data_IF_117010850455
#
_entry.id   IF_117010850455
#
_cell.length_a   1.000
_cell.length_b   1.000
_cell.length_c   1.000
_cell.angle_alpha   90.00
_cell.angle_beta   90.00
_cell.angle_gamma   90.00
#
_symmetry.space_group_name_H-M   'P 1'
#
loop_
_entity.id
_entity.type
_entity.pdbx_description
1 polymer ?
#
# COMPACT_ATOMS: atom_id res chain seq x y z
N UNK A 1 -12.23 -4.96 -12.64
CA UNK A 1 -12.29 -6.06 -12.03
C UNK A 1 -11.57 -5.55 -10.38
N UNK A 2 -12.74 -5.00 -9.38
CA UNK A 2 -12.46 -4.85 -7.90
C UNK A 2 -11.46 -6.30 -7.80
N UNK A 3 -10.34 -5.84 -7.59
CA UNK A 3 -9.33 -6.26 -7.01
C UNK A 3 -9.81 -6.71 -5.53
N UNK A 4 -10.56 -8.05 -4.96
CA UNK A 4 -11.09 -8.44 -3.90
C UNK A 4 -10.14 -8.16 -2.62
N UNK A 5 -10.82 -7.57 -1.44
CA UNK A 5 -9.73 -7.04 -0.31
C UNK A 5 -9.88 -8.43 0.32
N UNK A 6 -8.34 -8.75 0.69
CA UNK A 6 -7.74 -9.46 1.14
C UNK A 6 -7.28 -9.43 2.57
N UNK A 7 -8.49 -10.18 3.40
CA UNK A 7 -8.34 -9.60 5.19
C UNK A 7 -7.73 -10.31 5.57
N UNK A 8 -6.85 -10.18 7.29
CA UNK A 8 -6.43 -10.62 7.95
C UNK A 8 -6.45 -10.11 9.70
N UNK A 9 -7.01 -10.67 10.30
CA UNK A 9 -6.86 -10.60 11.66
C UNK A 9 -5.85 -10.76 12.87
N UNK A 10 -5.66 -9.82 13.89
CA UNK A 10 -4.23 -10.21 14.25
C UNK A 10 -4.45 -10.88 15.75
N UNK A 11 -3.65 -11.88 15.98
CA UNK A 11 -4.13 -12.85 16.48
C UNK A 11 -3.95 -12.73 18.30
N UNK A 12 -3.10 -12.11 18.64
CA UNK A 12 -2.97 -11.23 20.11
C UNK A 12 -2.65 -9.59 20.05
N UNK A 13 -2.17 -9.40 20.99
CA UNK A 13 -1.99 -7.96 22.01
C UNK A 13 -0.66 -7.41 21.40
N UNK A 14 -0.45 -6.45 20.99
CA UNK A 14 1.28 -5.92 20.93
C UNK A 14 1.60 -5.74 20.02
N UNK A 15 1.06 -6.55 18.62
CA UNK A 15 1.64 -6.72 17.63
C UNK A 15 2.84 -5.63 16.87
N UNK A 16 3.54 -5.55 16.68
CA UNK A 16 4.15 -4.19 16.06
C UNK A 16 4.01 -4.18 14.43
N UNK A 17 3.00 -3.59 14.03
CA UNK A 17 3.92 -3.31 12.25
C UNK A 17 5.38 -2.64 12.34
N UNK A 18 5.72 -2.45 11.43
CA UNK A 18 7.01 -1.97 11.14
C UNK A 18 7.41 -1.38 9.72
N UNK A 19 8.65 -0.35 9.37
CA UNK A 19 8.51 -0.27 8.34
C UNK A 19 9.48 -1.00 7.36
N UNK A 20 9.70 -1.62 7.70
CA UNK A 20 10.91 -3.04 6.98
C UNK A 20 10.33 -4.54 7.68
N UNK A 21 11.10 -5.38 6.60
CA UNK A 21 11.23 -6.72 7.39
C UNK A 21 12.08 -7.14 7.99
N UNK A 22 12.65 -6.80 8.91
CA UNK A 22 13.44 -7.14 10.73
C UNK A 22 13.12 -6.64 11.56
N UNK A 23 13.09 -7.09 12.48
CA UNK A 23 12.77 -6.88 13.79
C UNK A 23 13.32 -5.69 14.54
N UNK A 24 14.19 -5.46 13.98
CA UNK A 24 15.34 -3.53 14.20
C UNK A 24 14.00 -2.60 13.60
N UNK A 25 13.44 -3.08 12.51
CA UNK A 25 12.69 -1.59 12.15
C UNK A 25 12.01 -0.89 12.57
N UNK A 26 12.08 0.38 12.60
CA UNK A 26 10.70 1.00 13.31
C UNK A 26 9.22 0.87 12.83
N UNK A 27 8.97 0.74 14.25
CA UNK A 27 7.71 0.43 14.63
C UNK A 27 6.58 1.69 14.47
N UNK A 28 5.74 1.48 13.23
CA UNK A 28 4.85 2.48 12.32
C UNK A 28 3.43 2.49 13.22
N UNK A 29 3.27 1.41 13.63
CA UNK A 29 1.50 1.21 14.64
C UNK A 29 1.98 -0.38 15.67
N UNK A 30 0.86 -0.48 16.58
CA UNK A 30 0.29 -1.21 16.72
C UNK A 30 -1.06 -1.81 17.02
N UNK A 31 -0.71 -3.51 16.64
CA UNK A 31 -2.10 -3.89 16.82
C UNK A 31 -2.77 -4.77 17.91
N UNK A 32 -3.80 -4.90 18.22
CA UNK A 32 -4.07 -5.51 19.29
C UNK A 32 -4.97 -6.54 19.11
N UNK A 33 -5.14 -7.89 19.45
CA UNK A 33 -6.12 -8.78 19.23
C UNK A 33 -7.10 -8.43 18.27
N UNK A 34 -7.79 -9.33 17.66
CA UNK A 34 -8.78 -8.74 16.93
C UNK A 34 -8.60 -7.42 16.00
N UNK A 35 -7.86 -7.12 16.00
CA UNK A 35 -7.08 -5.62 14.99
C UNK A 35 -7.28 -6.16 13.48
N UNK A 36 -8.31 -5.69 12.69
CA UNK A 36 -8.74 -5.47 10.84
C UNK A 36 -6.99 -5.28 10.59
N UNK A 37 -6.78 -5.98 9.56
CA UNK A 37 -6.07 -5.73 8.34
C UNK A 37 -6.23 -5.70 7.05
N UNK A 38 -5.77 -4.98 5.89
CA UNK A 38 -5.60 -5.64 4.75
C UNK A 38 -4.62 -6.08 4.34
N UNK A 39 -3.97 -7.03 3.63
CA UNK A 39 -2.76 -8.10 3.19
C UNK A 39 -3.02 -6.97 1.67
N UNK A 40 -1.35 -6.43 1.53
CA UNK A 40 -1.13 -5.43 0.39
C UNK A 40 -0.71 -6.48 -0.41
N UNK A 41 0.23 -6.95 0.11
CA UNK A 41 1.47 -7.91 -0.61
C UNK A 41 2.34 -9.25 0.29
N UNK A 42 2.15 -10.46 -0.01
CA UNK A 42 3.13 -11.42 0.45
C UNK A 42 4.62 -10.82 0.65
N UNK A 43 5.05 -10.18 1.28
CA UNK A 43 6.45 -9.79 1.24
C UNK A 43 7.54 -11.06 1.31
N UNK A 44 7.39 -11.92 2.30
CA UNK A 44 8.13 -13.34 2.36
C UNK A 44 7.43 -13.99 2.90
N UNK A 45 7.81 -15.40 2.66
CA UNK A 45 7.67 -16.66 3.93
C UNK A 45 7.33 -15.77 5.35
N UNK A 46 7.94 -15.24 6.50
CA UNK A 46 7.87 -14.68 6.89
C UNK A 46 7.51 -13.54 7.66
N UNK A 47 7.15 -12.41 6.96
CA UNK A 47 6.54 -11.22 6.40
C UNK A 47 4.92 -10.71 5.56
N UNK A 48 3.83 -10.11 6.18
CA UNK A 48 3.23 -9.62 5.12
C UNK A 48 3.24 -8.47 5.65
N UNK A 49 2.90 -7.98 4.32
CA UNK A 49 2.81 -6.52 4.04
C UNK A 49 1.14 -5.79 3.99
N UNK A 50 0.84 -4.94 5.07
CA UNK A 50 -0.49 -4.94 5.41
C UNK A 50 -1.25 -3.10 5.72
N UNK A 51 -2.08 -3.13 5.85
CA UNK A 51 -2.82 -2.31 5.85
C UNK A 51 -4.05 -2.02 7.33
N UNK A 52 -3.58 -1.21 8.05
CA UNK A 52 -4.62 -1.26 9.37
C UNK A 52 -4.83 0.14 9.27
N UNK A 53 -6.26 0.34 8.92
CA UNK A 53 -6.37 2.17 9.22
C UNK A 53 -5.28 3.12 9.08
N UNK A 54 -4.79 3.42 9.53
CA UNK A 54 -3.58 5.00 8.83
C UNK A 54 -1.93 4.05 9.32
N UNK A 55 -2.16 2.91 9.76
CA UNK A 55 -0.82 2.10 9.96
C UNK A 55 -0.89 1.64 8.57
N UNK A 56 0.38 1.38 7.40
CA UNK A 56 1.38 0.85 6.76
C UNK A 56 2.14 -0.14 7.11
N UNK A 57 2.63 -1.41 6.76
CA UNK A 57 3.92 -1.59 6.89
C UNK A 57 3.61 -3.06 7.45
N UNK A 58 4.77 -4.08 7.61
CA UNK A 58 5.39 -5.36 7.87
C UNK A 58 4.76 -6.16 8.86
N UNK A 59 4.06 -7.15 9.00
CA UNK A 59 3.66 -7.49 9.91
C UNK A 59 4.33 -8.82 10.17
N UNK A 60 4.56 -9.53 11.16
CA UNK A 60 5.24 -11.16 10.82
C UNK A 60 3.53 -12.31 10.68
N UNK A 61 3.76 -13.11 9.93
CA UNK A 61 2.66 -14.05 9.15
C UNK A 61 2.22 -14.43 10.64
N UNK A 62 2.73 -14.92 11.76
CA UNK A 62 2.63 -15.60 12.44
C UNK A 62 1.83 -15.16 13.47
N UNK A 63 1.59 -13.91 13.21
CA UNK A 63 0.76 -13.08 14.19
C UNK A 63 -0.82 -12.59 13.43
N UNK A 64 -1.20 -12.98 11.98
CA UNK A 64 -2.44 -13.00 11.30
C UNK A 64 -2.70 -14.19 11.15
N UNK A 65 -4.47 -13.74 11.23
CA UNK A 65 -5.39 -15.00 10.73
C UNK A 65 -6.04 -14.54 9.72
N UNK A 66 -5.63 -15.42 8.53
CA UNK A 66 -6.31 -14.77 6.99
C UNK A 66 -6.66 -16.28 6.73
N UNK A 67 -7.24 -16.31 5.30
CA UNK A 67 -8.26 -16.97 4.63
C UNK A 67 -9.27 -16.83 4.07
N UNK A 68 -9.84 -17.97 3.88
CA UNK A 68 -11.97 -17.49 3.59
C UNK A 68 -12.54 -17.48 4.64
N UNK A 69 -12.31 -18.17 5.47
CA UNK A 69 -12.72 -18.33 6.68
C UNK A 69 -13.06 -17.03 7.83
N UNK A 70 -11.48 -16.15 7.76
CA UNK A 70 -11.53 -15.04 8.17
C UNK A 70 -12.24 -13.92 7.63
N UNK A 71 -12.36 -14.00 5.71
CA UNK A 71 -12.66 -12.91 5.26
C UNK A 71 -14.37 -13.06 5.06
N UNK A 72 -15.15 -14.44 5.57
CA UNK A 72 -16.51 -15.02 6.33
C UNK A 72 -16.73 -14.30 6.61
N UNK A 73 -16.45 -13.97 8.31
CA UNK A 73 -16.31 -13.75 9.52
C UNK A 73 -16.67 -11.96 9.33
N UNK A 74 -15.57 -11.59 9.20
CA UNK A 74 -15.49 -9.95 8.83
C UNK A 74 -16.35 -9.43 8.15
N UNK A 75 -16.81 -10.16 6.92
CA UNK A 75 -18.34 -9.58 5.68
C UNK A 75 -19.30 -9.92 6.85
N UNK A 76 -19.24 -10.64 7.41
CA UNK A 76 -20.64 -11.04 8.36
C UNK A 76 -20.99 -9.82 9.39
N UNK A 77 -20.12 -9.91 10.11
CA UNK A 77 -19.80 -8.64 11.33
C UNK A 77 -19.78 -7.32 10.89
N UNK A 78 -19.20 -7.10 9.33
CA UNK A 78 -19.19 -5.96 8.91
C UNK A 78 -17.79 -5.78 9.53
N UNK A 79 -17.04 -4.70 8.47
CA UNK A 79 -15.62 -3.96 9.04
C UNK A 79 -15.55 -3.40 10.07
N UNK A 80 -16.63 -2.88 10.49
CA UNK A 80 -16.87 -1.62 11.93
C UNK A 80 -16.62 -2.13 12.77
N UNK A 81 -16.78 -3.50 13.48
CA UNK A 81 -16.92 -4.43 14.16
C UNK A 81 -15.54 -4.64 14.92
N UNK A 82 -14.91 -4.30 13.99
CA UNK A 82 -13.50 -4.55 14.32
C UNK A 82 -12.23 -3.19 14.42
N UNK A 83 -11.22 -3.32 15.47
CA UNK A 83 -10.45 -2.26 15.58
C UNK A 83 -9.52 -2.30 14.47
N UNK A 84 -8.58 -1.38 14.49
CA UNK A 84 -7.22 -1.09 13.56
C UNK A 84 -6.36 -0.91 14.39
N UNK A 85 -4.75 -0.98 13.80
CA UNK A 85 -3.59 -0.62 14.42
C UNK A 85 -3.69 1.12 14.96
N UNK A 86 -3.40 1.16 16.33
CA UNK A 86 -2.73 2.71 16.58
C UNK A 86 -1.49 2.47 16.38
N UNK A 87 -1.89 3.84 15.48
CA UNK A 87 -0.64 4.78 15.16
C UNK A 87 0.59 5.01 15.96
N UNK A 88 1.65 4.75 15.36
CA UNK A 88 2.97 5.44 16.12
C UNK A 88 3.78 6.36 15.60
N UNK A 89 3.92 6.50 14.20
CA UNK A 89 4.41 7.69 13.24
C UNK A 89 3.43 7.97 12.27
N UNK A 90 3.48 8.99 11.52
CA UNK A 90 3.07 9.87 10.58
C UNK A 90 3.01 8.83 9.27
N UNK A 91 1.93 9.19 8.40
CA UNK A 91 2.19 8.82 7.34
C UNK A 91 3.46 9.31 6.16
N UNK A 92 3.41 10.86 6.51
CA UNK A 92 4.83 10.97 5.89
C UNK A 92 6.03 10.60 6.27
N UNK A 93 6.24 10.25 7.36
CA UNK A 93 7.55 9.92 7.85
C UNK A 93 7.84 8.27 7.53
N UNK A 94 6.33 7.17 7.71
CA UNK A 94 6.59 6.30 7.23
C UNK A 94 7.18 5.61 6.23
N UNK A 95 8.13 5.51 5.93
CA UNK A 95 8.72 4.79 4.80
C UNK A 95 7.98 3.64 4.13
N UNK A 96 7.16 3.12 4.63
CA UNK A 96 6.36 1.80 4.33
C UNK A 96 5.43 2.50 2.96
N UNK A 97 4.84 3.81 3.95
CA UNK A 97 3.55 4.12 2.55
C UNK A 97 4.19 4.68 1.39
N UNK A 98 5.65 4.68 1.03
CA UNK A 98 6.46 4.72 0.00
C UNK A 98 6.74 3.40 -0.83
N UNK A 99 6.23 2.18 -0.63
CA UNK A 99 6.76 1.07 -0.99
C UNK A 99 5.72 0.76 -2.07
N UNK A 100 5.82 0.00 -2.88
CA UNK A 100 4.95 -0.14 -4.01
C UNK A 100 4.84 -1.97 -4.09
N UNK A 101 3.64 -2.59 -3.80
CA UNK A 101 3.65 -4.11 -4.55
C UNK A 101 5.09 -4.74 -5.21
N UNK A 102 5.14 -4.24 -6.05
CA UNK A 102 6.70 -4.35 -7.18
C UNK A 102 7.70 -4.31 -6.40
N UNK A 103 8.31 -3.21 -5.79
CA UNK A 103 8.98 -2.80 -4.53
C UNK A 103 9.44 -4.11 -3.87
N UNK A 104 8.32 -4.50 -3.20
CA UNK A 104 8.11 -5.37 -2.12
C UNK A 104 8.62 -6.98 -2.81
N UNK A 105 7.87 -7.40 -4.07
CA UNK A 105 8.38 -8.30 -4.61
C UNK A 105 9.66 -8.25 -5.42
N UNK A 106 10.80 -8.29 -4.71
CA UNK A 106 12.31 -8.40 -5.47
C UNK A 106 12.37 -9.55 -5.57
N UNK A 107 12.78 -9.52 -7.22
CA UNK A 107 13.30 -10.88 -7.79
C UNK A 107 12.39 -11.29 -8.66
N UNK A 108 11.11 -11.25 -9.20
CA UNK A 108 10.54 -11.62 -10.45
C UNK A 108 10.28 -10.81 -11.62
N UNK A 109 10.73 -9.47 -11.38
CA UNK A 109 10.46 -8.78 -12.84
C UNK A 109 11.68 -8.07 -12.96
N UNK A 110 12.40 -7.90 -13.71
CA UNK A 110 13.19 -6.97 -14.20
C UNK A 110 12.58 -6.35 -15.14
N UNK A 111 12.00 -5.35 -15.06
CA UNK A 111 11.04 -4.66 -15.74
C UNK A 111 12.29 -3.07 -16.13
N UNK A 112 12.99 -3.09 -16.78
CA UNK A 112 13.59 -1.88 -16.65
C UNK A 112 12.72 -0.96 -17.33
N UNK A 113 11.90 -0.82 -17.54
CA UNK A 113 10.73 0.17 -18.25
C UNK A 113 9.62 0.62 -16.80
N UNK A 114 9.65 0.20 -15.91
CA UNK A 114 8.66 -0.02 -14.55
C UNK A 114 9.73 0.78 -13.75
N UNK A 115 11.10 0.74 -13.74
CA UNK A 115 12.17 0.57 -12.42
C UNK A 115 12.40 1.76 -13.11
N UNK A 116 12.32 2.37 -14.24
CA UNK A 116 12.50 3.86 -14.67
C UNK A 116 11.54 4.46 -15.03
N UNK A 117 10.25 4.24 -15.18
CA UNK A 117 9.28 5.40 -14.91
C UNK A 117 9.18 5.83 -13.11
N UNK A 118 9.44 4.51 -12.15
CA UNK A 118 9.40 4.89 -10.80
C UNK A 118 9.97 5.61 -10.66
N UNK A 119 11.34 5.83 -11.10
CA UNK A 119 12.53 6.41 -10.81
C UNK A 119 12.74 8.23 -11.43
N UNK A 120 12.07 7.73 -12.41
CA UNK A 120 11.16 9.56 -13.01
C UNK A 120 10.66 9.92 -11.96
N UNK A 121 9.20 9.66 -11.75
CA UNK A 121 8.14 9.86 -11.16
C UNK A 121 8.56 10.56 -9.46
N UNK A 122 9.48 9.64 -9.02
CA UNK A 122 10.14 10.19 -7.84
C UNK A 122 11.34 11.76 -7.75
N UNK A 123 11.50 11.89 -8.87
CA UNK A 123 12.19 12.70 -9.01
C UNK A 123 10.81 14.11 -8.50
N UNK A 124 9.44 14.00 -8.81
CA UNK A 124 8.54 15.35 -8.69
C UNK A 124 7.57 14.97 -7.50
N UNK A 125 8.34 14.02 -6.48
CA UNK A 125 7.91 14.35 -5.01
C UNK A 125 7.89 15.43 -4.34
N UNK A 126 7.29 16.19 -3.72
CA UNK A 126 7.14 17.41 -3.22
C UNK A 126 6.44 18.23 -3.71
N UNK A 127 5.99 18.23 -5.20
CA UNK A 127 5.89 18.94 -6.05
C UNK A 127 4.24 19.27 -5.45
N UNK A 128 3.60 20.54 -6.15
CA UNK A 128 2.02 20.97 -5.97
C UNK A 128 1.73 19.98 -6.11
N UNK A 129 0.26 19.69 -5.72
CA UNK A 129 -0.96 19.07 -5.66
C UNK A 129 -1.81 20.62 -6.71
N UNK A 130 -2.17 20.23 -7.76
CA UNK A 130 -2.92 21.11 -8.53
C UNK A 130 -4.64 20.74 -9.19
N UNK A 131 -5.43 20.78 -8.51
CA UNK A 131 -6.56 20.24 -9.64
C UNK A 131 -7.28 20.37 -10.62
N UNK A 132 -7.37 19.42 -11.61
CA UNK A 132 -7.40 19.52 -12.90
C UNK A 132 -5.53 19.42 -13.63
N UNK A 133 -4.62 19.31 -12.61
CA UNK A 133 -3.26 19.96 -13.30
C UNK A 133 -3.04 18.61 -13.70
N UNK A 134 -2.04 18.65 -14.66
CA UNK A 134 -1.47 17.80 -15.47
C UNK A 134 0.41 18.29 -15.90
N UNK A 135 1.11 19.26 -15.50
CA UNK A 135 2.41 19.30 -15.29
C UNK A 135 3.22 18.87 -14.29
N UNK A 136 4.42 17.95 -14.62
CA UNK A 136 5.10 17.31 -13.50
C UNK A 136 5.57 18.32 -12.34
N UNK A 137 6.03 19.64 -12.76
CA UNK A 137 6.44 20.68 -12.44
C UNK A 137 5.73 21.74 -11.44
N UNK A 138 4.79 21.99 -12.36
CA UNK A 138 3.87 23.29 -11.48
C UNK A 138 2.87 22.92 -10.87
N UNK A 139 2.34 21.62 -10.82
CA UNK A 139 1.45 21.37 -9.82
C UNK A 139 0.32 19.84 -11.11
N UNK A 140 0.34 19.02 -10.75
CA UNK A 140 -0.66 18.09 -11.13
C UNK A 140 -1.84 17.57 -9.83
N UNK A 141 -2.85 16.54 -10.27
CA UNK A 141 -3.92 16.12 -9.77
C UNK A 141 -2.95 14.38 -9.42
N UNK A 142 -4.25 13.32 -9.12
CA UNK A 142 -3.43 12.16 -8.73
C UNK A 142 -3.34 11.43 -10.44
N UNK A 143 -4.43 11.45 -10.83
CA UNK A 143 -4.52 10.80 -12.35
C UNK A 143 -3.49 11.97 -13.37
N UNK A 144 -3.71 13.21 -13.35
CA UNK A 144 -2.96 13.68 -13.95
C UNK A 144 -1.80 13.25 -14.42
N UNK A 145 -1.09 13.45 -12.70
CA UNK A 145 0.15 13.23 -12.47
C UNK A 145 0.53 11.62 -13.42
N UNK A 146 -0.43 10.49 -13.26
CA UNK A 146 0.18 9.31 -13.51
C UNK A 146 0.42 9.39 -15.00
N UNK A 147 -0.78 9.79 -15.46
CA UNK A 147 -0.87 9.87 -17.19
C UNK A 147 0.01 10.77 -18.02
N UNK A 148 0.69 12.30 -16.86
CA UNK A 148 2.26 12.18 -17.22
C UNK A 148 3.53 11.72 -17.58
N UNK A 149 3.20 10.88 -16.66
CA UNK A 149 4.01 10.06 -16.15
C UNK A 149 4.18 8.97 -17.31
N UNK A 150 3.30 8.15 -17.75
CA UNK A 150 3.25 7.33 -19.01
C UNK A 150 3.05 7.74 -19.70
N UNK A 151 2.70 9.29 -20.22
CA UNK A 151 3.14 9.95 -21.62
C UNK A 151 4.56 10.28 -21.73
N UNK A 152 5.14 10.26 -20.74
CA UNK A 152 6.80 10.83 -21.20
C UNK A 152 7.72 9.41 -21.46
N UNK A 153 6.93 8.29 -20.91
CA UNK A 153 7.51 6.64 -21.98
C UNK A 153 6.85 6.33 -23.28
N UNK A 154 5.80 7.19 -23.91
CA UNK A 154 4.94 7.00 -24.62
C UNK A 154 3.72 6.10 -24.48
N UNK A 155 3.31 5.84 -23.42
CA UNK A 155 2.03 5.70 -23.41
C UNK A 155 1.18 6.39 -23.06
N UNK A 156 -0.38 5.86 -23.75
CA UNK A 156 -1.41 6.84 -23.29
C UNK A 156 -2.44 6.37 -22.77
N UNK A 157 -2.77 6.72 -21.88
CA UNK A 157 -3.81 6.11 -20.79
C UNK A 157 -4.97 7.67 -20.21
N UNK A 158 -5.96 7.20 -20.07
CA UNK A 158 -7.20 7.93 -19.86
C UNK A 158 -7.02 9.04 -18.85
N UNK A 159 -7.40 10.25 -18.99
CA UNK A 159 -6.91 11.13 -17.91
C UNK A 159 -8.08 10.93 -16.62
N UNK A 160 -8.71 10.33 -16.22
CA UNK A 160 -9.75 10.24 -15.20
C UNK A 160 -9.03 9.08 -14.27
N UNK A 161 -8.68 9.34 -13.40
CA UNK A 161 -8.56 8.07 -12.41
C UNK A 161 -9.68 6.37 -12.32
N UNK A 162 -10.76 6.78 -12.36
CA UNK A 162 -11.50 5.63 -12.29
C UNK A 162 -11.66 4.75 -14.02
N UNK A 163 -11.32 5.45 -14.49
CA UNK A 163 -11.19 4.97 -16.11
C UNK A 163 -9.98 4.39 -16.00
N UNK A 164 -8.52 5.06 -15.53
CA UNK A 164 -7.13 4.24 -15.42
C UNK A 164 -7.39 3.03 -14.96
N UNK A 165 -7.99 2.66 -13.78
CA UNK A 165 -8.43 1.90 -13.16
C UNK A 165 -8.41 0.16 -13.91
N UNK A 166 -9.28 0.73 -14.91
CA UNK A 166 -9.72 -0.27 -15.50
C UNK A 166 -8.16 -0.23 -16.90
N UNK A 167 -7.36 -0.08 -16.62
CA UNK A 167 -6.17 -0.29 -17.94
C UNK A 167 -5.33 -1.43 -17.08
N UNK A 168 -5.17 -1.45 -16.09
CA UNK A 168 -4.04 -2.29 -15.51
C UNK A 168 -4.16 -3.64 -15.14
#
# INVERSE_FOLDING_TARGET
>A
TVVGKQYALCTTDGVNVREGRTEDARVTGVMKQNSLCYILADASEEWIFVESGDVRGFVKREYLSTGDGVKSEILENGESAYSYAELKISAKENKACYYTITSIKKGSISDSIRESMLKYASQFIGNPYVWGGTSLTLGADCSGFVQSIYSAYGYSIPRVAEVQAQYG
#
